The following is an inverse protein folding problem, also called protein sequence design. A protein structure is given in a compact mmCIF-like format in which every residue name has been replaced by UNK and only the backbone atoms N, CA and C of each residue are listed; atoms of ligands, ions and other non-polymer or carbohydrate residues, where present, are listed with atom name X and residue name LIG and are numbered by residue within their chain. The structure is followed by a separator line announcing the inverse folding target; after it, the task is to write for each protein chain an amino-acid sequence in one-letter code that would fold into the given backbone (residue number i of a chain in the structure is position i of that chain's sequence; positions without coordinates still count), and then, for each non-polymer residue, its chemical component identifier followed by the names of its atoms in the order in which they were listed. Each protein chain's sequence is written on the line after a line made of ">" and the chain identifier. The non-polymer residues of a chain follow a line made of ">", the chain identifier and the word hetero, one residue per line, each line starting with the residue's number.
data_IF_816576714691
#
_entry.id   IF_816576714691
#
_cell.length_a   1.000
_cell.length_b   1.000
_cell.length_c   1.000
_cell.angle_alpha   90.00
_cell.angle_beta   90.00
_cell.angle_gamma   90.00
#
_symmetry.space_group_name_H-M   'P 1'
#
loop_
_entity.id
_entity.type
_entity.pdbx_description
1 polymer ?
#
# COMPACT_ATOMS: atom_id res chain seq x y z
N UNK A 1 -50.56 -38.63 53.94
CA UNK A 1 -50.17 -37.10 54.45
C UNK A 1 -48.93 -36.60 53.53
N UNK A 2 -48.03 -37.73 53.50
CA UNK A 2 -46.38 -37.50 53.56
C UNK A 2 -46.09 -36.94 51.49
N UNK A 3 -46.80 -37.53 50.49
CA UNK A 3 -46.67 -37.39 48.85
C UNK A 3 -47.07 -35.69 48.95
N UNK A 4 -47.67 -34.86 49.31
CA UNK A 4 -47.87 -33.02 49.40
C UNK A 4 -46.44 -32.49 49.24
N UNK A 5 -45.71 -32.94 50.55
CA UNK A 5 -44.80 -31.87 51.51
C UNK A 5 -43.51 -32.45 49.96
N UNK A 6 -43.20 -33.42 49.39
CA UNK A 6 -41.85 -33.44 48.93
C UNK A 6 -42.12 -33.09 47.42
N UNK A 7 -43.25 -33.27 46.84
CA UNK A 7 -43.14 -32.21 45.60
C UNK A 7 -43.16 -30.64 45.75
N UNK A 8 -43.68 -30.30 46.93
CA UNK A 8 -43.43 -28.72 47.32
C UNK A 8 -41.44 -28.68 47.15
N UNK A 9 -40.70 -29.14 47.86
CA UNK A 9 -39.55 -29.29 48.24
C UNK A 9 -38.83 -29.36 46.91
N UNK A 10 -39.17 -30.31 45.91
CA UNK A 10 -38.46 -30.40 44.63
C UNK A 10 -38.63 -29.14 43.71
N UNK A 11 -39.97 -28.88 44.19
CA UNK A 11 -40.15 -27.49 42.97
C UNK A 11 -39.10 -25.83 43.53
N UNK A 12 -39.39 -26.26 44.98
CA UNK A 12 -38.29 -25.09 45.46
C UNK A 12 -37.13 -24.63 44.94
N UNK A 13 -36.41 -26.31 45.46
CA UNK A 13 -35.45 -26.43 45.01
C UNK A 13 -34.72 -26.48 43.21
N UNK A 14 -36.12 -26.62 41.93
CA UNK A 14 -35.74 -26.33 41.03
C UNK A 14 -36.12 -24.75 40.76
N UNK A 15 -37.12 -24.32 41.18
CA UNK A 15 -36.78 -22.53 41.25
C UNK A 15 -35.74 -22.25 41.92
N UNK A 16 -34.94 -22.33 43.11
CA UNK A 16 -33.77 -21.69 43.34
C UNK A 16 -32.32 -22.16 42.51
N UNK A 17 -33.00 -23.36 42.06
CA UNK A 17 -31.51 -23.57 40.70
C UNK A 17 -31.88 -22.72 39.71
N UNK A 18 -32.78 -22.40 39.81
CA UNK A 18 -32.68 -21.59 38.01
C UNK A 18 -32.33 -19.94 38.65
N UNK A 19 -33.08 -19.20 39.64
CA UNK A 19 -32.21 -17.99 40.02
C UNK A 19 -31.05 -17.91 40.19
N UNK A 20 -29.90 -18.85 40.13
CA UNK A 20 -28.30 -18.41 40.21
C UNK A 20 -27.82 -18.31 38.90
N UNK A 21 -28.39 -18.76 38.31
CA UNK A 21 -27.98 -18.17 36.50
C UNK A 21 -28.71 -16.57 36.14
N UNK A 22 -28.76 -15.79 37.02
CA UNK A 22 -28.80 -14.36 36.70
C UNK A 22 -27.62 -13.43 36.36
N UNK A 23 -27.05 -13.65 35.22
CA UNK A 23 -26.21 -12.69 34.37
C UNK A 23 -25.54 -11.94 35.60
N UNK A 24 -23.70 -12.24 35.73
CA UNK A 24 -23.04 -11.86 35.90
C UNK A 24 -23.15 -10.49 34.38
N UNK A 25 -23.88 -9.77 34.47
CA UNK A 25 -23.33 -8.72 33.11
C UNK A 25 -21.70 -8.76 33.64
N UNK A 26 -20.62 -8.72 33.09
CA UNK A 26 -19.44 -8.67 32.85
C UNK A 26 -19.60 -6.50 32.49
N UNK A 27 -19.38 -5.96 33.65
CA UNK A 27 -19.10 -4.42 33.64
C UNK A 27 -17.58 -4.62 32.62
N UNK A 28 -17.88 -3.71 31.67
CA UNK A 28 -16.62 -3.57 30.75
C UNK A 28 -16.53 -1.92 31.52
N UNK A 29 -15.45 -2.25 32.32
CA UNK A 29 -14.86 -0.77 32.43
C UNK A 29 -13.88 -0.32 31.19
N UNK A 30 -14.61 0.82 30.51
CA UNK A 30 -13.49 1.86 29.84
C UNK A 30 -12.86 2.79 30.63
N UNK A 31 -11.63 2.49 30.64
CA UNK A 31 -10.67 4.26 30.96
C UNK A 31 -10.84 4.92 29.79
N UNK A 32 -11.49 6.03 30.05
CA UNK A 32 -11.28 6.84 28.94
C UNK A 32 -9.37 8.32 29.18
N UNK A 33 -9.24 7.93 30.64
CA UNK A 33 -8.21 8.51 30.93
C UNK A 33 -6.96 8.18 30.46
N UNK A 34 -7.31 8.44 28.57
CA UNK A 34 -5.70 7.84 27.77
C UNK A 34 -5.06 9.27 28.14
N UNK A 35 -3.62 9.28 28.44
CA UNK A 35 -2.61 10.87 28.24
C UNK A 35 -2.81 11.28 26.95
N UNK A 36 -2.72 12.56 26.58
CA UNK A 36 -2.54 13.21 25.85
C UNK A 36 -1.49 12.84 24.73
N UNK A 37 -1.79 12.36 23.68
CA UNK A 37 -0.76 11.88 22.66
C UNK A 37 0.18 13.06 21.97
N UNK A 38 1.76 12.89 21.94
CA UNK A 38 2.43 13.20 21.22
C UNK A 38 2.76 13.89 20.35
N UNK A 39 2.07 14.64 19.56
CA UNK A 39 2.01 14.63 18.21
C UNK A 39 3.23 15.22 17.16
N UNK A 40 4.20 14.02 17.14
CA UNK A 40 5.46 14.28 16.12
C UNK A 40 5.63 15.23 14.85
N UNK A 41 5.56 15.98 14.44
CA UNK A 41 5.92 16.84 13.25
C UNK A 41 7.38 17.27 12.94
N UNK A 42 7.46 17.23 11.13
CA UNK A 42 8.99 18.21 10.50
C UNK A 42 9.72 16.37 10.35
N UNK A 43 9.15 15.35 10.06
CA UNK A 43 10.17 14.12 9.43
C UNK A 43 9.26 13.57 8.00
N UNK A 44 8.46 14.06 7.78
CA UNK A 44 8.13 13.67 6.47
C UNK A 44 7.62 14.89 5.72
N UNK A 45 9.32 15.34 5.43
CA UNK A 45 9.10 17.07 4.96
C UNK A 45 8.63 16.92 3.21
N UNK A 46 7.42 16.14 2.95
CA UNK A 46 7.13 15.56 1.76
C UNK A 46 5.85 16.63 1.65
N UNK A 47 5.24 17.27 0.58
CA UNK A 47 4.03 17.77 -0.09
C UNK A 47 3.93 19.18 -0.09
N UNK A 48 4.41 19.98 0.35
CA UNK A 48 4.75 21.30 0.47
C UNK A 48 3.40 21.83 0.28
N UNK A 49 3.27 22.96 -0.24
CA UNK A 49 2.36 24.37 -0.76
C UNK A 49 2.04 24.34 -2.06
N UNK A 50 0.92 24.34 -1.69
CA UNK A 50 0.21 24.38 -3.69
C UNK A 50 0.51 26.09 -3.72
N UNK A 51 0.43 26.41 -5.19
CA UNK A 51 0.42 28.06 -6.02
C UNK A 51 -1.11 28.74 -5.07
N UNK A 52 -1.87 28.24 -4.66
CA UNK A 52 -3.60 28.59 -4.02
C UNK A 52 -3.25 28.50 -2.60
N UNK A 53 -1.78 28.54 -1.87
CA UNK A 53 -1.81 28.25 -0.51
C UNK A 53 -1.83 27.38 0.22
N UNK A 54 -2.55 26.10 -0.69
CA UNK A 54 -3.06 25.02 0.11
C UNK A 54 -1.62 24.39 0.87
N UNK A 55 -1.79 23.53 1.67
CA UNK A 55 -0.90 22.59 2.55
C UNK A 55 -1.28 21.55 2.31
N UNK A 56 -0.06 20.41 2.49
CA UNK A 56 -0.12 19.36 2.76
C UNK A 56 0.85 18.62 3.56
N UNK A 57 0.48 18.09 4.86
CA UNK A 57 1.63 17.62 5.56
C UNK A 57 1.12 16.43 6.25
N UNK A 58 2.48 15.50 6.81
CA UNK A 58 2.08 14.25 7.60
C UNK A 58 2.78 14.23 9.23
N UNK A 59 2.07 14.03 9.96
CA UNK A 59 2.52 13.74 11.41
C UNK A 59 2.07 12.21 11.80
N UNK A 60 2.89 12.20 13.72
CA UNK A 60 2.96 10.91 13.85
C UNK A 60 1.82 9.99 13.98
N UNK A 61 0.52 10.36 13.76
CA UNK A 61 -0.86 10.43 13.40
C UNK A 61 -1.25 10.50 12.39
N UNK A 62 -1.52 11.02 11.60
CA UNK A 62 -2.54 11.76 10.19
C UNK A 62 -1.75 12.56 9.44
N UNK A 63 -2.56 12.85 7.98
CA UNK A 63 -2.09 13.30 7.31
C UNK A 63 -3.29 14.76 7.38
N UNK A 64 -2.27 16.20 7.38
CA UNK A 64 -3.11 17.09 7.43
C UNK A 64 -3.25 18.04 5.80
N UNK A 65 -4.61 18.56 5.48
CA UNK A 65 -4.81 19.53 4.32
C UNK A 65 -5.24 20.33 4.71
N UNK A 66 -4.48 22.02 4.60
CA UNK A 66 -4.28 22.95 5.18
C UNK A 66 -4.69 23.26 7.11
N UNK A 67 -3.36 22.37 7.08
CA UNK A 67 -2.65 22.41 8.99
C UNK A 67 -4.59 21.71 9.77
N UNK A 68 -4.99 21.23 9.04
CA UNK A 68 -6.35 20.01 9.66
C UNK A 68 -6.30 19.00 9.37
N UNK A 69 -6.81 18.04 10.17
CA UNK A 69 -6.68 16.31 9.98
C UNK A 69 -7.70 16.30 8.38
N UNK A 70 -6.91 15.45 8.12
CA UNK A 70 -7.73 14.70 6.74
C UNK A 70 -7.44 13.43 7.09
N UNK A 71 -8.89 12.53 6.93
CA UNK A 71 -9.30 11.20 7.25
C UNK A 71 -9.49 10.78 5.76
N UNK A 72 -8.51 10.33 5.11
CA UNK A 72 -8.91 9.70 3.56
C UNK A 72 -9.57 8.53 3.90
N UNK A 73 -10.86 8.68 3.06
CA UNK A 73 -11.64 7.26 2.69
C UNK A 73 -11.83 7.17 1.60
N UNK A 74 -10.79 5.95 1.29
CA UNK A 74 -10.18 5.52 0.03
C UNK A 74 -10.93 4.80 -0.91
N UNK A 75 -11.15 4.77 -2.11
CA UNK A 75 -11.91 3.89 -3.00
C UNK A 75 -10.71 3.44 -4.28
N UNK A 76 -10.50 2.48 -4.66
CA UNK A 76 -9.50 1.76 -5.63
C UNK A 76 -10.37 1.35 -6.74
N UNK A 77 -9.58 2.22 -7.51
CA UNK A 77 -9.81 2.15 -9.38
C UNK A 77 -9.15 1.83 -10.02
N UNK A 78 -8.83 0.48 -10.36
CA UNK A 78 -7.77 0.21 -11.65
C UNK A 78 -8.05 0.60 -12.84
N UNK A 79 -7.81 1.78 -13.14
CA UNK A 79 -8.07 2.93 -14.89
C UNK A 79 -8.03 1.47 -16.01
N UNK A 80 -7.24 0.71 -16.27
CA UNK A 80 -6.43 -0.05 -17.09
C UNK A 80 -7.42 -1.46 -17.31
N UNK A 81 -8.00 -1.52 -16.15
CA UNK A 81 -8.89 -2.31 -16.21
C UNK A 81 -10.57 -2.29 -16.51
N UNK A 82 -10.62 -0.89 -16.77
CA UNK A 82 -12.03 -0.14 -16.74
C UNK A 82 -11.88 0.49 -18.28
N UNK A 83 -12.94 0.03 -19.29
CA UNK A 83 -12.81 1.05 -20.71
C UNK A 83 -13.12 3.06 -20.44
N UNK A 84 -12.35 3.03 -20.87
CA UNK A 84 -12.01 5.12 -20.43
C UNK A 84 -13.08 5.67 -20.72
N UNK A 85 -14.10 5.27 -21.62
CA UNK A 85 -15.12 6.15 -21.56
C UNK A 85 -16.14 5.94 -20.11
N UNK A 86 -15.67 5.06 -19.26
CA UNK A 86 -16.34 4.72 -18.13
C UNK A 86 -15.90 5.61 -16.97
N UNK A 87 -14.78 5.75 -16.97
CA UNK A 87 -13.95 5.83 -15.96
C UNK A 87 -14.53 7.40 -15.08
N UNK A 88 -14.72 8.76 -15.71
CA UNK A 88 -15.98 9.66 -15.30
C UNK A 88 -17.11 8.65 -14.52
N UNK A 89 -17.59 7.83 -15.17
CA UNK A 89 -19.15 7.76 -13.73
C UNK A 89 -18.50 6.72 -13.10
N UNK A 90 -17.25 5.74 -13.00
CA UNK A 90 -17.02 4.91 -11.73
C UNK A 90 -16.81 6.18 -10.18
N UNK A 91 -15.85 7.18 -11.23
CA UNK A 91 -15.47 7.91 -10.09
C UNK A 91 -16.50 8.86 -9.55
N UNK A 92 -17.72 9.31 -10.42
CA UNK A 92 -18.63 9.90 -9.80
C UNK A 92 -19.36 8.83 -8.60
N UNK A 93 -19.78 7.75 -9.51
CA UNK A 93 -20.47 6.76 -8.18
C UNK A 93 -19.40 6.41 -7.07
N UNK A 94 -18.17 6.22 -6.76
CA UNK A 94 -17.29 5.88 -5.53
C UNK A 94 -17.05 7.20 -5.01
N UNK A 95 -17.47 8.50 -5.77
CA UNK A 95 -17.56 9.96 -4.71
C UNK A 95 -19.06 10.02 -4.17
N UNK A 96 -20.22 9.01 -4.83
CA UNK A 96 -21.29 9.35 -3.91
C UNK A 96 -21.26 8.34 -3.01
N UNK A 97 -20.76 7.66 -3.08
CA UNK A 97 -20.47 6.81 -1.39
C UNK A 97 -19.41 7.08 -0.93
N UNK A 98 -19.29 8.74 -0.76
CA UNK A 98 -18.63 9.33 0.42
C UNK A 98 -17.16 8.94 0.55
N UNK A 99 -16.47 8.23 -0.71
CA UNK A 99 -14.99 8.27 -1.34
C UNK A 99 -14.81 9.58 -1.03
N UNK A 100 -13.36 9.66 -0.63
CA UNK A 100 -12.52 11.41 -1.03
C UNK A 100 -11.48 11.64 -1.51
N UNK A 101 -11.09 10.07 -1.56
CA UNK A 101 -9.38 9.75 -2.40
C UNK A 101 -9.72 8.56 -3.66
N UNK A 102 -9.53 8.74 -4.57
CA UNK A 102 -9.02 7.62 -5.68
C UNK A 102 -7.71 7.30 -5.50
N UNK A 103 -7.57 6.07 -5.32
CA UNK A 103 -6.06 4.92 -5.72
C UNK A 103 -6.13 4.37 -6.45
N UNK A 104 -5.17 4.48 -7.41
CA UNK A 104 -5.00 3.75 -8.57
C UNK A 104 -3.67 3.28 -9.09
N UNK A 105 -3.38 1.78 -9.38
CA UNK A 105 -1.71 1.43 -9.56
C UNK A 105 -1.45 1.81 -11.28
N UNK A 106 -0.22 2.20 -11.25
CA UNK A 106 0.31 2.43 -12.66
C UNK A 106 0.99 0.78 -12.93
N UNK A 107 0.29 -0.06 -13.88
CA UNK A 107 1.27 -1.40 -13.76
C UNK A 107 2.01 -1.65 -15.24
N UNK A 108 3.38 -1.42 -14.64
CA UNK A 108 4.57 -1.83 -15.56
C UNK A 108 4.19 -2.36 -16.90
N UNK A 109 3.53 -4.01 -16.46
CA UNK A 109 3.62 -4.61 -17.51
C UNK A 109 2.75 -4.40 -18.71
N UNK A 110 1.53 -3.74 -18.29
CA UNK A 110 0.37 -2.85 -19.03
C UNK A 110 0.85 -1.59 -19.59
N UNK A 111 1.74 -0.77 -19.58
CA UNK A 111 2.37 0.10 -20.03
C UNK A 111 3.45 -0.12 -20.91
N UNK A 112 4.20 -1.12 -20.65
CA UNK A 112 5.54 -1.49 -21.35
C UNK A 112 5.73 -2.65 -21.52
N UNK A 113 4.39 -3.45 -22.46
CA UNK A 113 4.62 -4.47 -22.98
C UNK A 113 6.00 -5.26 -23.75
N UNK A 114 6.52 -4.43 -24.78
CA UNK A 114 7.63 -4.33 -25.38
C UNK A 114 8.60 -3.20 -24.54
N UNK A 115 9.85 -3.94 -24.68
CA UNK A 115 10.71 -3.03 -23.94
C UNK A 115 11.27 -1.65 -24.76
N UNK A 116 11.44 -0.73 -24.04
CA UNK A 116 11.14 0.86 -24.25
C UNK A 116 10.21 1.05 -25.66
N UNK A 117 8.82 0.69 -25.65
CA UNK A 117 7.95 0.80 -25.97
C UNK A 117 6.97 1.36 -24.70
N UNK A 118 6.86 2.40 -24.43
CA UNK A 118 5.76 3.19 -23.54
C UNK A 118 4.05 3.37 -24.48
N UNK A 119 2.86 2.94 -23.68
CA UNK A 119 1.74 3.00 -24.18
C UNK A 119 0.56 3.87 -23.10
N UNK A 120 0.31 4.84 -23.53
CA UNK A 120 -0.09 5.48 -22.74
C UNK A 120 -1.45 6.36 -23.34
N UNK A 121 -1.81 5.58 -24.26
CA UNK A 121 -3.15 5.99 -25.36
C UNK A 121 -4.50 5.06 -24.58
N UNK A 122 -5.65 5.61 -24.81
CA UNK A 122 -6.91 4.66 -24.86
C UNK A 122 -7.37 4.17 -23.22
N UNK A 123 -7.49 3.42 -23.24
CA UNK A 123 -7.64 2.52 -21.82
C UNK A 123 -6.14 2.66 -20.80
N UNK A 124 -5.00 2.87 -21.70
CA UNK A 124 -3.68 3.16 -20.91
C UNK A 124 -3.22 4.72 -20.17
N UNK A 125 -4.54 5.44 -20.59
CA UNK A 125 -4.23 6.80 -20.92
C UNK A 125 -4.43 7.53 -19.26
N UNK A 126 -3.28 7.66 -18.39
CA UNK A 126 -2.93 7.73 -16.91
C UNK A 126 -3.32 9.19 -16.90
N UNK A 127 -2.94 10.09 -17.39
CA UNK A 127 -2.93 11.54 -17.59
C UNK A 127 -4.74 11.89 -17.67
N UNK A 128 -5.42 11.31 -18.36
CA UNK A 128 -6.67 11.67 -18.91
C UNK A 128 -7.24 10.80 -17.24
N UNK A 129 -7.20 9.45 -16.76
CA UNK A 129 -7.98 9.57 -15.77
C UNK A 129 -7.23 10.30 -14.22
N UNK A 130 -6.08 10.68 -14.15
CA UNK A 130 -5.78 12.32 -13.16
C UNK A 130 -6.60 13.02 -13.17
N UNK A 131 -6.72 13.56 -14.73
CA UNK A 131 -7.28 14.80 -15.10
C UNK A 131 -9.09 14.77 -14.36
N UNK A 132 -9.58 13.61 -14.76
CA UNK A 132 -11.08 13.34 -14.50
C UNK A 132 -10.95 13.32 -12.76
N UNK A 133 -9.65 12.65 -12.02
CA UNK A 133 -10.28 12.79 -11.14
C UNK A 133 -9.99 14.40 -10.01
N UNK A 134 -9.29 15.09 -10.56
CA UNK A 134 -9.43 16.45 -10.30
C UNK A 134 -10.62 17.44 -10.62
N UNK A 135 -11.01 16.95 -12.19
CA UNK A 135 -12.04 17.65 -12.61
C UNK A 135 -13.44 17.29 -11.34
N UNK A 136 -13.51 16.33 -10.69
CA UNK A 136 -14.32 15.78 -9.62
C UNK A 136 -13.75 16.12 -8.19
N UNK A 137 -12.83 17.14 -8.25
CA UNK A 137 -12.14 17.71 -6.58
C UNK A 137 -12.06 15.96 -5.97
N UNK A 138 -11.53 15.24 -6.53
CA UNK A 138 -11.16 13.67 -5.84
C UNK A 138 -9.45 14.12 -5.20
N UNK A 139 -9.10 13.61 -4.56
CA UNK A 139 -7.70 13.50 -4.20
C UNK A 139 -7.57 11.98 -4.69
N UNK A 140 -6.20 11.99 -5.03
CA UNK A 140 -5.66 10.95 -5.45
C UNK A 140 -4.10 10.37 -5.17
N UNK A 141 -4.50 9.02 -4.78
CA UNK A 141 -2.48 8.41 -4.44
C UNK A 141 -2.27 7.23 -5.84
N UNK A 142 -1.39 7.60 -6.02
CA UNK A 142 -0.78 7.18 -7.34
C UNK A 142 0.14 5.67 -6.92
N UNK A 143 -0.02 4.34 -6.78
CA UNK A 143 0.72 3.38 -6.86
C UNK A 143 1.86 2.81 -7.76
N UNK A 144 2.98 3.72 -7.66
CA UNK A 144 3.82 3.46 -8.90
C UNK A 144 4.36 2.11 -9.11
N UNK A 145 4.43 1.20 -8.15
CA UNK A 145 5.59 -0.16 -7.93
C UNK A 145 7.10 0.30 -8.30
N UNK A 146 8.06 -0.03 -8.74
CA UNK A 146 8.01 -1.22 -9.70
C UNK A 146 7.32 -2.71 -9.44
N UNK A 147 7.11 -3.07 -8.47
CA UNK A 147 6.26 -4.21 -8.04
C UNK A 147 4.87 -3.60 -7.74
N UNK A 148 3.96 -4.02 -7.97
CA UNK A 148 2.60 -3.41 -7.86
C UNK A 148 1.51 -4.73 -6.81
N UNK A 149 1.82 -5.60 -6.76
CA UNK A 149 0.68 -7.16 -6.53
C UNK A 149 -0.20 -6.41 -7.37
N UNK A 150 -1.21 -6.18 -7.04
CA UNK A 150 -2.43 -5.50 -7.51
C UNK A 150 -3.39 -7.24 -8.29
N UNK A 151 -3.50 -8.11 -8.36
CA UNK A 151 -3.56 -8.96 -8.44
C UNK A 151 -3.69 -9.18 -9.97
N UNK A 152 -2.38 -9.12 -10.85
CA UNK A 152 -1.87 -8.94 -11.76
C UNK A 152 -0.40 -9.97 -12.16
N UNK A 153 -0.19 -10.45 -12.95
CA UNK A 153 0.79 -11.22 -13.69
C UNK A 153 2.00 -10.52 -13.29
N UNK A 154 3.13 -11.32 -12.45
CA UNK A 154 4.28 -10.60 -12.11
C UNK A 154 4.38 -9.76 -11.14
N UNK A 155 2.85 -9.48 -11.00
CA UNK A 155 3.17 -8.26 -9.69
C UNK A 155 2.97 -6.49 -10.82
N UNK A 156 2.75 -6.88 -11.88
CA UNK A 156 3.01 -5.61 -12.85
C UNK A 156 4.61 -5.56 -13.40
N UNK A 157 5.70 -6.64 -12.75
CA UNK A 157 6.61 -6.44 -13.66
C UNK A 157 6.43 -6.77 -14.72
N UNK A 158 7.24 -6.75 -15.92
CA UNK A 158 6.73 -6.96 -17.22
C UNK A 158 7.49 -8.34 -17.72
N UNK A 159 7.43 -9.31 -18.62
CA UNK A 159 7.58 -10.25 -18.85
C UNK A 159 9.28 -10.39 -19.03
N UNK A 160 9.50 -9.60 -20.36
CA UNK A 160 10.70 -9.36 -21.03
C UNK A 160 11.74 -8.84 -20.21
N UNK A 161 11.55 -8.54 -18.40
CA UNK A 161 13.00 -8.29 -17.68
C UNK A 161 13.26 -9.36 -16.64
N UNK A 162 12.42 -10.11 -16.84
CA UNK A 162 12.67 -11.81 -16.59
C UNK A 162 13.63 -12.39 -17.61
N UNK A 163 14.62 -13.18 -16.43
CA UNK A 163 15.86 -13.82 -17.25
C UNK A 163 17.00 -12.69 -17.88
N UNK A 164 16.94 -11.73 -17.22
CA UNK A 164 17.94 -10.20 -17.68
C UNK A 164 18.92 -10.93 -16.69
N UNK A 165 20.47 -10.34 -16.89
CA UNK A 165 21.15 -10.84 -15.75
C UNK A 165 21.68 -10.07 -14.63
N UNK A 166 20.37 -9.49 -14.10
CA UNK A 166 20.17 -8.62 -12.62
C UNK A 166 18.90 -9.14 -12.19
N UNK A 167 18.99 -8.39 -10.87
CA UNK A 167 17.97 -8.85 -10.09
C UNK A 167 17.06 -7.81 -9.60
N UNK A 168 16.04 -8.52 -9.94
CA UNK A 168 14.85 -7.59 -9.80
C UNK A 168 14.54 -7.42 -8.79
N UNK A 169 13.56 -6.36 -7.84
CA UNK A 169 13.42 -5.71 -7.20
C UNK A 169 14.69 -5.85 -5.47
N UNK A 170 15.84 -5.19 -6.02
CA UNK A 170 16.94 -5.09 -5.42
C UNK A 170 17.31 -3.62 -5.78
N UNK A 171 18.89 -3.59 -5.35
CA UNK A 171 19.67 -2.06 -5.69
C UNK A 171 20.59 -2.86 -6.72
N UNK A 172 20.28 -3.73 -7.58
CA UNK A 172 21.00 -4.24 -8.86
C UNK A 172 20.68 -2.72 -9.84
N UNK A 173 22.20 -2.69 -10.24
CA UNK A 173 22.00 -1.42 -10.75
C UNK A 173 21.97 -1.13 -11.95
N UNK A 174 21.66 -2.46 -12.74
CA UNK A 174 21.24 -2.48 -14.06
C UNK A 174 19.88 -3.00 -14.07
N UNK A 175 19.15 -3.33 -13.15
CA UNK A 175 17.64 -3.39 -12.22
C UNK A 175 17.12 -1.93 -12.44
N UNK A 176 17.79 -0.99 -11.25
CA UNK A 176 17.39 0.63 -11.20
C UNK A 176 17.59 1.25 -12.45
N UNK A 177 18.47 1.50 -13.56
CA UNK A 177 18.50 1.87 -14.67
C UNK A 177 16.30 1.69 -15.58
N UNK A 178 16.49 0.84 -15.47
CA UNK A 178 14.61 0.43 -15.59
C UNK A 178 13.79 1.09 -15.07
N UNK A 179 13.71 1.02 -13.73
CA UNK A 179 13.06 1.73 -12.87
C UNK A 179 13.16 3.00 -13.13
N UNK A 180 14.04 3.51 -12.61
CA UNK A 180 14.32 5.17 -13.35
C UNK A 180 13.74 5.78 -14.31
N UNK A 181 13.61 4.73 -15.24
CA UNK A 181 13.14 5.09 -16.94
C UNK A 181 11.62 4.72 -16.51
N UNK A 182 10.80 3.54 -15.54
CA UNK A 182 9.37 4.06 -15.48
C UNK A 182 9.19 4.84 -14.30
N UNK A 183 10.02 5.52 -13.83
CA UNK A 183 9.65 6.42 -12.91
C UNK A 183 9.66 7.70 -13.68
N UNK A 184 10.70 8.01 -14.83
CA UNK A 184 10.29 9.03 -15.67
C UNK A 184 9.38 8.99 -16.41
N UNK A 185 8.93 8.03 -17.25
CA UNK A 185 7.97 7.99 -17.75
C UNK A 185 6.99 8.86 -17.26
N UNK A 186 6.29 7.46 -15.62
CA UNK A 186 5.34 8.13 -14.92
C UNK A 186 4.95 9.37 -14.66
N UNK A 187 6.46 10.19 -14.40
CA UNK A 187 6.75 11.43 -13.20
C UNK A 187 5.83 12.03 -14.86
N UNK A 188 6.23 11.91 -15.68
CA UNK A 188 5.47 12.85 -17.21
C UNK A 188 3.85 13.13 -17.38
N UNK A 189 3.68 11.48 -17.14
CA UNK A 189 2.27 11.76 -17.17
C UNK A 189 1.52 12.27 -16.12
N UNK A 190 2.14 12.08 -14.70
CA UNK A 190 1.37 12.84 -13.61
C UNK A 190 2.32 14.37 -13.45
N UNK A 191 3.28 15.18 -14.27
CA UNK A 191 3.57 16.83 -14.41
C UNK A 191 2.03 17.49 -14.13
N UNK A 192 2.25 18.21 -13.47
CA UNK A 192 1.04 19.57 -13.10
C UNK A 192 -0.23 19.05 -11.97
N UNK A 193 0.10 17.73 -11.85
CA UNK A 193 -1.27 17.19 -10.93
C UNK A 193 -0.20 16.65 -9.75
N UNK A 194 0.55 16.64 -9.10
CA UNK A 194 1.05 16.76 -7.61
C UNK A 194 0.55 18.33 -6.84
N UNK A 195 0.55 18.08 -5.46
CA UNK A 195 -0.36 18.73 -4.89
C UNK A 195 0.15 20.12 -4.72
N UNK A 196 1.73 19.86 -4.85
CA UNK A 196 2.96 21.31 -5.07
C UNK A 196 2.62 22.21 -6.05
N UNK A 197 1.95 21.37 -6.93
CA UNK A 197 1.43 22.57 -8.76
C UNK A 197 -0.35 22.67 -8.83
N UNK A 198 -0.60 22.49 -7.73
CA UNK A 198 -1.96 22.07 -7.37
C UNK A 198 -2.68 21.38 -7.94
N UNK A 199 -2.14 20.51 -7.75
CA UNK A 199 -2.76 19.32 -8.45
C UNK A 199 -3.64 18.31 -7.61
N UNK A 200 -4.11 17.25 -7.76
CA UNK A 200 -4.76 15.95 -6.91
C UNK A 200 -4.14 15.19 -6.27
N UNK A 201 -3.15 14.79 -6.80
CA UNK A 201 -1.72 13.81 -5.86
C UNK A 201 -1.32 14.07 -4.99
N UNK A 202 -2.23 13.68 -3.63
CA UNK A 202 -1.57 13.70 -2.06
C UNK A 202 -0.71 12.74 -2.00
N UNK A 203 -0.39 11.65 -2.80
CA UNK A 203 0.32 10.56 -2.28
C UNK A 203 0.73 9.78 -3.55
N UNK A 204 2.15 9.01 -3.30
CA UNK A 204 2.90 7.68 -4.24
C UNK A 204 3.25 7.11 -3.30
N UNK A 205 2.81 5.98 -3.95
CA UNK A 205 3.22 4.36 -3.20
C UNK A 205 4.42 4.28 -4.24
N UNK A 206 5.61 3.47 -3.38
CA UNK A 206 6.53 3.22 -3.70
C UNK A 206 6.63 1.49 -3.22
N UNK A 207 6.94 0.57 -4.11
CA UNK A 207 6.73 -0.29 -3.96
C UNK A 207 5.47 -1.32 -3.62
N UNK A 208 5.69 -2.52 -3.14
CA UNK A 208 4.30 -3.55 -2.46
C UNK A 208 4.82 -4.36 -1.59
N UNK A 209 4.56 -4.48 -0.49
CA UNK A 209 5.12 -5.96 0.66
C UNK A 209 6.76 -6.05 -0.10
N UNK A 210 7.42 -5.29 -0.13
CA UNK A 210 9.03 -5.56 -0.31
C UNK A 210 9.48 -6.86 0.58
N UNK A 211 10.08 -8.03 0.35
CA UNK A 211 10.61 -9.19 1.05
C UNK A 211 9.07 -9.52 2.27
N UNK A 212 8.28 -9.05 2.02
CA UNK A 212 7.09 -10.27 2.36
C UNK A 212 6.51 -11.24 2.03
N UNK A 213 5.67 -10.72 0.62
CA UNK A 213 4.76 -11.48 -0.05
C UNK A 213 5.27 -12.12 -1.50
N UNK A 214 6.79 -12.06 -1.90
CA UNK A 214 7.05 -12.83 -2.98
C UNK A 214 8.20 -11.75 -3.10
N UNK A 215 9.08 -11.91 -2.72
CA UNK A 215 10.59 -11.48 -3.50
C UNK A 215 11.38 -12.35 -3.64
N UNK A 216 12.34 -12.42 -4.16
CA UNK A 216 11.64 -12.72 -5.63
C UNK A 216 10.13 -14.02 -5.79
N UNK A 217 9.19 -13.53 -6.60
CA UNK A 217 8.42 -14.56 -6.83
C UNK A 217 9.30 -15.56 -7.84
N UNK A 218 8.95 -16.60 -7.13
CA UNK A 218 9.05 -17.99 -7.25
C UNK A 218 7.89 -18.72 -8.31
N UNK A 219 8.51 -18.99 -9.35
CA UNK A 219 7.43 -19.95 -10.24
C UNK A 219 7.49 -21.25 -9.43
N UNK A 220 6.53 -21.23 -8.67
CA UNK A 220 6.08 -22.69 -8.05
C UNK A 220 5.68 -23.39 -9.11
N UNK A 221 6.39 -24.78 -9.00
CA UNK A 221 5.93 -25.79 -9.46
C UNK A 221 4.94 -26.55 -9.25
N UNK A 222 4.09 -27.63 -9.25
CA UNK A 222 3.29 -28.76 -8.82
C UNK A 222 4.57 -29.58 -7.96
N UNK A 223 4.23 -30.00 -6.91
CA UNK A 223 5.33 -30.82 -5.90
C UNK A 223 6.53 -30.42 -5.59
N UNK A 224 6.67 -29.41 -5.92
CA UNK A 224 8.27 -28.81 -5.34
C UNK A 224 7.72 -28.15 -3.69
N UNK A 225 9.24 -28.14 -2.84
CA UNK A 225 8.95 -27.94 -1.77
C UNK A 225 8.82 -26.72 -2.28
N UNK A 226 8.12 -26.33 -0.52
CA UNK A 226 8.14 -24.69 -0.38
C UNK A 226 9.39 -23.68 -0.45
N UNK A 227 10.64 -24.43 -0.15
CA UNK A 227 11.36 -23.44 -0.07
C UNK A 227 12.30 -23.64 -0.97
N UNK A 228 11.94 -23.90 -2.57
CA UNK A 228 12.04 -23.54 -3.45
C UNK A 228 11.83 -21.84 -4.69
N UNK A 229 11.40 -21.10 -3.31
CA UNK A 229 11.61 -20.08 -4.23
C UNK A 229 13.10 -19.21 -3.81
N UNK A 230 14.24 -20.10 -3.37
CA UNK A 230 15.43 -19.76 -4.12
C UNK A 230 15.64 -19.81 -5.06
N UNK A 231 15.59 -21.26 -5.69
CA UNK A 231 16.07 -21.98 -7.05
C UNK A 231 16.14 -20.96 -7.90
N UNK A 232 15.25 -20.35 -8.69
CA UNK A 232 15.30 -19.13 -9.16
C UNK A 232 16.15 -17.87 -8.89
N UNK A 233 16.51 -17.91 -8.00
CA UNK A 233 18.05 -16.86 -7.76
C UNK A 233 19.10 -17.31 -8.23
N UNK A 234 19.38 -18.81 -7.44
CA UNK A 234 20.45 -19.27 -7.67
C UNK A 234 20.78 -19.97 -9.29
N UNK A 235 19.82 -20.59 -10.30
CA UNK A 235 19.21 -20.62 -11.43
C UNK A 235 19.94 -19.07 -12.19
N UNK A 236 19.42 -18.00 -11.74
CA UNK A 236 19.84 -16.96 -12.56
C UNK A 236 21.10 -16.55 -11.82
N UNK A 237 21.76 -16.78 -10.89
CA UNK A 237 23.04 -16.39 -10.40
C UNK A 237 23.69 -17.82 -10.88
N UNK A 238 23.38 -18.43 -11.04
CA UNK A 238 24.52 -20.08 -12.50
C UNK A 238 24.38 -19.48 -13.58
N UNK A 239 23.40 -19.15 -13.92
CA UNK A 239 23.24 -18.59 -15.59
C UNK A 239 24.44 -17.61 -15.76
N UNK A 240 24.81 -16.69 -15.07
CA UNK A 240 25.34 -15.23 -15.11
C UNK A 240 25.72 -15.03 -14.88
N UNK A 241 26.37 -16.25 -13.78
CA UNK A 241 27.97 -16.06 -12.62
C UNK A 241 28.13 -14.76 -11.86
N UNK A 242 26.43 -14.52 -11.36
CA UNK A 242 26.69 -13.34 -10.61
C UNK A 242 26.86 -14.29 -9.20
N UNK A 243 27.15 -14.64 -8.23
CA UNK A 243 27.74 -14.74 -6.77
C UNK A 243 27.13 -13.66 -5.89
N UNK A 244 25.96 -14.00 -5.64
CA UNK A 244 25.35 -13.23 -4.71
C UNK A 244 24.65 -14.08 -3.23
N UNK A 245 25.06 -13.63 -2.28
CA UNK A 245 24.83 -14.26 -1.25
C UNK A 245 22.84 -13.88 -1.14
N UNK A 246 22.27 -15.23 -0.84
CA UNK A 246 21.04 -14.60 -0.55
C UNK A 246 20.60 -13.79 0.87
N UNK A 247 21.59 -14.36 1.56
CA UNK A 247 21.05 -13.34 3.14
C UNK A 247 21.56 -11.76 2.71
N UNK A 248 22.62 -11.33 1.54
CA UNK A 248 22.61 -10.59 1.32
C UNK A 248 21.57 -9.27 0.66
N UNK A 249 20.16 -10.16 0.04
CA UNK A 249 19.58 -9.32 -0.51
C UNK A 249 18.08 -9.52 0.32
N UNK A 250 17.91 -10.42 1.14
CA UNK A 250 16.43 -10.43 1.77
C UNK A 250 17.09 -9.98 2.85
N UNK A 251 17.94 -9.38 3.52
CA UNK A 251 18.33 -8.52 4.98
C UNK A 251 17.13 -7.13 4.83
N UNK A 252 16.72 -7.18 6.39
CA UNK A 252 16.12 -5.88 6.37
C UNK A 252 16.71 -4.52 5.72
N UNK A 253 18.27 -4.77 6.10
CA UNK A 253 18.80 -3.89 5.47
C UNK A 253 18.89 -3.17 3.87
N UNK A 254 18.94 -4.33 3.18
CA UNK A 254 19.11 -4.56 1.66
C UNK A 254 17.79 -3.92 1.39
N UNK A 255 16.43 -4.52 2.18
CA UNK A 255 15.25 -4.29 1.78
C UNK A 255 15.07 -2.39 2.39
N UNK A 256 15.42 -1.65 3.39
CA UNK A 256 15.54 -0.99 3.31
C UNK A 256 16.32 0.37 2.15
N UNK A 257 17.58 0.08 2.26
CA UNK A 257 18.19 0.49 1.08
C UNK A 257 17.49 0.52 -0.16
N UNK A 258 16.86 -0.51 -0.09
CA UNK A 258 16.34 -0.32 -1.70
C UNK A 258 15.15 0.57 -1.95
N UNK A 259 14.66 0.32 -0.77
CA UNK A 259 13.35 1.18 -0.35
C UNK A 259 13.50 3.15 -0.58
N UNK A 260 15.03 3.00 0.20
CA UNK A 260 15.54 4.60 -0.03
C UNK A 260 16.27 4.67 -1.75
N UNK A 261 16.14 4.06 -2.63
CA UNK A 261 16.92 4.30 -3.61
C UNK A 261 15.92 4.78 -4.42
N UNK A 262 14.56 3.78 -4.19
CA UNK A 262 12.84 4.01 -4.99
C UNK A 262 12.98 5.30 -4.48
N UNK A 263 12.65 5.79 -3.33
CA UNK A 263 12.43 7.65 -2.83
C UNK A 263 13.71 8.42 -3.37
N UNK A 264 14.76 8.28 -3.63
CA UNK A 264 15.90 8.94 -4.02
C UNK A 264 15.40 9.11 -5.71
N UNK A 265 15.12 8.41 -6.24
CA UNK A 265 15.08 7.93 -7.45
C UNK A 265 13.02 8.98 -8.08
N UNK A 266 12.17 8.59 -7.39
CA UNK A 266 10.80 9.56 -7.34
C UNK A 266 11.26 10.74 -7.25
N UNK A 267 11.86 11.01 -6.50
CA UNK A 267 12.33 12.46 -5.45
C UNK A 267 12.98 12.94 -7.03
N UNK A 268 14.01 12.41 -7.42
CA UNK A 268 14.54 12.98 -8.68
C UNK A 268 13.83 13.24 -10.10
N UNK A 269 12.58 12.38 -10.07
CA UNK A 269 11.58 12.98 -10.92
C UNK A 269 10.78 13.80 -10.54
N UNK A 270 10.94 14.31 -9.30
CA UNK A 270 9.80 15.59 -8.94
C UNK A 270 8.83 14.70 -8.37
N UNK A 271 8.16 13.87 -8.01
CA UNK A 271 7.66 12.86 -6.84
C UNK A 271 7.64 13.52 -5.38
N UNK A 272 7.49 15.09 -5.40
CA UNK A 272 7.46 15.55 -4.09
C UNK A 272 5.74 15.84 -3.35
N UNK A 273 5.47 14.41 -3.00
CA UNK A 273 4.39 14.21 -2.13
C UNK A 273 5.07 13.00 -1.24
N UNK A 274 4.09 13.26 -0.04
CA UNK A 274 4.21 11.88 0.88
C UNK A 274 3.87 10.75 0.38
N UNK A 275 5.07 10.14 0.77
CA UNK A 275 5.64 8.62 0.08
C UNK A 275 5.00 7.54 1.03
N UNK A 276 4.38 6.61 0.35
CA UNK A 276 4.00 5.42 1.31
C UNK A 276 4.69 3.82 0.55
N UNK A 277 4.41 3.28 1.61
CA UNK A 277 4.68 2.03 0.78
C UNK A 277 3.48 0.97 1.55
N UNK A 278 2.46 -0.44 1.05
CA UNK A 278 2.35 -1.18 1.68
C UNK A 278 3.20 -2.30 2.13
N UNK A 279 2.97 -2.57 3.76
CA UNK A 279 3.80 -3.64 4.26
C UNK A 279 3.05 -5.07 4.89
N UNK A 280 2.42 -4.91 4.31
CA UNK A 280 1.37 -6.55 4.33
C UNK A 280 1.05 -6.54 5.59
N UNK A 281 1.25 -7.68 6.47
CA UNK A 281 1.49 -7.85 7.58
C UNK A 281 2.19 -7.01 9.05
N UNK A 282 2.70 -6.05 8.87
CA UNK A 282 3.83 -5.53 9.22
C UNK A 282 5.00 -6.14 8.91
N UNK A 283 6.15 -6.85 8.20
CA UNK A 283 7.54 -7.36 8.27
C UNK A 283 7.85 -7.04 6.63
N UNK A 284 7.23 -6.18 5.84
CA UNK A 284 7.84 -5.64 4.65
C UNK A 284 8.91 -4.86 5.30
N UNK A 285 9.93 -4.42 4.29
CA UNK A 285 11.04 -3.20 3.89
C UNK A 285 10.16 -1.87 4.48
N UNK A 286 10.91 -1.12 5.17
CA UNK A 286 10.57 0.29 5.22
C UNK A 286 11.79 1.24 5.38
N UNK A 287 11.70 2.68 5.47
CA UNK A 287 12.30 3.51 5.83
C UNK A 287 11.78 3.98 7.39
N UNK A 288 12.02 4.00 8.41
CA UNK A 288 11.41 4.68 9.02
C UNK A 288 11.06 6.31 8.95
N UNK A 289 10.42 6.96 9.57
CA UNK A 289 10.14 8.40 8.99
C UNK A 289 10.65 8.90 7.89
N UNK A 290 10.84 8.03 6.95
CA UNK A 290 10.73 8.58 5.54
C UNK A 290 9.65 8.12 4.51
N UNK A 291 9.39 7.07 4.84
CA UNK A 291 8.37 6.28 3.59
C UNK A 291 7.33 6.06 4.89
N UNK A 292 5.97 6.17 4.53
CA UNK A 292 4.50 5.91 5.15
C UNK A 292 4.68 4.24 5.68
N UNK A 293 4.18 3.82 6.37
CA UNK A 293 4.49 2.47 6.45
C UNK A 293 2.38 1.85 6.06
N UNK A 294 2.05 1.35 5.66
CA UNK A 294 0.61 0.87 4.95
C UNK A 294 0.33 -0.66 5.41
N UNK A 295 -0.19 -0.86 6.36
CA UNK A 295 -0.78 -1.80 6.82
C UNK A 295 -1.87 -2.68 7.28
N UNK A 296 -2.49 -3.81 6.64
CA UNK A 296 -3.58 -4.42 6.95
C UNK A 296 -3.57 -4.63 8.55
N UNK A 297 -3.77 -4.07 9.74
CA UNK A 297 -4.04 -3.61 10.82
C UNK A 297 -3.78 -5.07 11.78
N UNK A 298 -3.56 -5.54 12.52
CA UNK A 298 -3.98 -6.35 13.65
C UNK A 298 -3.52 -5.63 14.99
N UNK A 299 -3.32 -4.69 14.55
CA UNK A 299 -3.60 -3.52 16.44
C UNK A 299 -2.00 -3.63 16.88
N UNK A 300 -1.11 -4.29 16.36
CA UNK A 300 0.11 -4.51 16.87
C UNK A 300 0.93 -3.45 16.92
N UNK A 301 0.62 -2.46 16.11
CA UNK A 301 1.84 -1.30 15.70
C UNK A 301 0.96 -0.13 15.88
N UNK A 302 1.34 0.71 17.18
CA UNK A 302 0.50 2.09 17.44
C UNK A 302 0.97 2.96 16.45
N UNK A 303 1.74 3.10 15.74
CA UNK A 303 2.66 3.72 13.97
C UNK A 303 2.14 3.71 12.85
N UNK A 304 1.24 2.86 12.70
CA UNK A 304 0.98 2.22 11.44
C UNK A 304 -0.33 3.25 10.85
N UNK A 305 -0.49 4.32 9.81
CA UNK A 305 -1.83 4.72 9.18
C UNK A 305 -2.51 3.77 8.94
N UNK A 306 -3.49 3.28 9.63
CA UNK A 306 -4.75 2.64 8.65
C UNK A 306 -5.19 3.64 7.21
N UNK A 307 -5.38 3.24 6.16
CA UNK A 307 -5.92 3.74 5.34
C UNK A 307 -6.77 3.04 5.16
#
# INVERSE_FOLDING_TARGET
>A
MYKRSLFWWTLLSFISGYCYRANAQSAYQINLDIPDKIIETGYLDLGGVAPDGGSISVNSYYMELNESPFIPIMGEIHYTRIPNEQWEEQILKVKSGGVNVICTYVFWNIHEETEGVFDWDGDKDLRKFISLCQKHNMKTLVRIGPFCHGEIRNGGIPDWLYGRPFLIRTNDREYLKYVDRLYAEIASQLEGFFHKDGGCIIGIQLENELQHSAAPWAIRYPDQPIDYTVADYDVQNTKFGVSVQEQDIQSPEAGNQHMKTLKEIALSHGMEVPLYTATGWGNAAIIPQEVIPVTAADGKYPHLFFF
#
